data_IF_516356422942
#
_entry.id   IF_516356422942
#
_cell.length_a   1.000
_cell.length_b   1.000
_cell.length_c   1.000
_cell.angle_alpha   90.00
_cell.angle_beta   90.00
_cell.angle_gamma   90.00
#
_symmetry.space_group_name_H-M   'P 1'
#
loop_
_entity.id
_entity.type
_entity.pdbx_description
1 polymer ?
#
# COMPACT_ATOMS: atom_id res chain seq x y z
N UNK A 1 -20.57 -49.69 28.97
CA UNK A 1 -19.67 -49.06 27.41
C UNK A 1 -19.83 -47.50 27.99
N UNK A 2 -18.37 -46.96 28.14
CA UNK A 2 -18.10 -45.13 28.68
C UNK A 2 -17.72 -44.60 27.33
N UNK A 3 -18.61 -43.59 26.90
CA UNK A 3 -18.71 -43.08 25.92
C UNK A 3 -17.40 -41.77 26.10
N UNK A 4 -16.38 -42.06 25.46
CA UNK A 4 -15.19 -41.31 25.44
C UNK A 4 -15.97 -39.80 25.02
N UNK A 5 -16.64 -38.51 25.08
CA UNK A 5 -16.28 -37.74 24.34
C UNK A 5 -15.07 -36.85 24.15
N UNK A 6 -14.21 -37.02 23.15
CA UNK A 6 -13.38 -36.13 23.06
C UNK A 6 -13.59 -34.59 23.11
N UNK A 7 -13.66 -33.87 23.87
CA UNK A 7 -14.18 -31.96 23.95
C UNK A 7 -12.99 -31.61 23.16
N UNK A 8 -12.82 -31.40 21.96
CA UNK A 8 -11.89 -30.95 20.87
C UNK A 8 -11.98 -29.41 21.29
N UNK A 9 -11.34 -28.61 21.68
CA UNK A 9 -11.49 -27.47 22.53
C UNK A 9 -10.91 -26.39 21.17
N UNK A 10 -11.71 -26.12 20.56
CA UNK A 10 -11.74 -25.08 18.99
C UNK A 10 -10.57 -24.00 19.63
N UNK A 11 -9.93 -23.74 20.33
CA UNK A 11 -9.26 -22.40 20.21
C UNK A 11 -9.54 -21.30 19.29
N UNK A 12 -10.44 -20.67 19.44
CA UNK A 12 -10.35 -19.23 18.06
C UNK A 12 -9.34 -18.60 18.56
N UNK A 13 -7.94 -18.88 17.86
CA UNK A 13 -7.17 -17.72 18.15
C UNK A 13 -8.21 -16.32 17.13
N UNK A 14 -8.18 -15.62 17.94
CA UNK A 14 -9.26 -14.13 18.00
C UNK A 14 -7.62 -13.54 17.29
N UNK A 15 -7.62 -13.54 16.47
CA UNK A 15 -6.42 -12.86 15.86
C UNK A 15 -6.52 -11.37 15.81
N UNK A 16 -5.95 -10.29 16.81
CA UNK A 16 -6.05 -9.22 16.92
C UNK A 16 -5.97 -8.63 15.42
N UNK A 17 -6.70 -7.93 14.73
CA UNK A 17 -6.53 -7.50 13.42
C UNK A 17 -5.40 -6.07 13.68
N UNK A 18 -4.24 -6.42 14.11
CA UNK A 18 -3.25 -5.21 14.59
C UNK A 18 -2.88 -4.17 12.98
N UNK A 19 -3.16 -3.20 13.43
CA UNK A 19 -3.29 -2.10 11.99
C UNK A 19 -1.60 -1.90 12.00
N UNK A 20 -1.23 -1.37 10.69
CA UNK A 20 0.29 -0.75 10.51
C UNK A 20 -0.17 0.53 10.19
N UNK A 21 0.75 1.56 11.64
CA UNK A 21 0.83 3.32 10.82
C UNK A 21 2.55 2.66 10.32
N UNK A 22 2.63 3.27 9.59
CA UNK A 22 3.91 3.71 8.18
C UNK A 22 4.29 5.32 9.02
N UNK A 23 5.40 5.56 9.17
CA UNK A 23 6.03 6.58 9.20
C UNK A 23 6.58 7.08 7.82
N UNK A 24 5.89 8.29 7.06
CA UNK A 24 6.30 8.19 6.06
C UNK A 24 7.40 9.47 6.01
N UNK A 25 7.83 9.64 7.19
CA UNK A 25 9.03 10.72 6.96
C UNK A 25 10.70 10.35 6.78
N UNK A 26 10.79 9.07 6.90
CA UNK A 26 12.14 8.24 6.34
C UNK A 26 11.44 7.12 5.13
N UNK A 27 10.71 7.27 4.37
CA UNK A 27 10.24 6.74 3.40
C UNK A 27 9.54 7.65 2.20
N UNK A 28 9.77 8.69 2.02
CA UNK A 28 8.76 9.79 1.43
C UNK A 28 8.01 9.49 0.43
N UNK A 29 9.30 8.95 -0.55
CA UNK A 29 9.23 7.90 -2.20
C UNK A 29 7.97 7.02 -2.40
N UNK A 30 8.25 6.29 -1.11
CA UNK A 30 7.22 4.43 -1.00
C UNK A 30 6.01 5.22 -0.70
N UNK A 31 6.00 6.17 0.44
CA UNK A 31 4.32 6.80 0.77
C UNK A 31 3.80 7.48 -0.50
N UNK A 32 4.41 8.21 -1.42
CA UNK A 32 4.17 8.79 -2.56
C UNK A 32 3.84 7.71 -3.35
N UNK A 33 4.09 6.58 -2.97
CA UNK A 33 3.50 5.30 -4.35
C UNK A 33 2.42 4.89 -3.91
N UNK A 34 2.09 4.47 -2.99
CA UNK A 34 1.27 3.44 -2.34
C UNK A 34 0.01 4.76 -2.23
N UNK A 35 0.16 6.21 -1.98
CA UNK A 35 -1.09 6.65 -2.11
C UNK A 35 -1.81 7.26 -3.29
N UNK A 36 -0.43 7.05 -4.53
CA UNK A 36 -0.85 7.56 -5.74
C UNK A 36 -1.75 6.14 -6.19
N UNK A 37 -1.29 4.42 -5.57
CA UNK A 37 -1.73 3.47 -6.06
C UNK A 37 -2.95 3.26 -5.29
N UNK A 38 -3.69 3.82 -3.91
CA UNK A 38 -4.86 3.63 -3.38
C UNK A 38 -5.83 5.06 -3.64
N UNK A 39 -4.89 6.18 -3.42
CA UNK A 39 -6.01 7.22 -3.89
C UNK A 39 -6.32 7.90 -5.43
N UNK A 40 -5.83 7.09 -6.52
CA UNK A 40 -6.19 7.61 -7.46
C UNK A 40 -6.02 6.02 -8.50
N UNK A 41 -5.11 5.04 -8.26
CA UNK A 41 -5.00 4.28 -8.82
C UNK A 41 -6.15 2.77 -8.80
N UNK A 42 -7.18 2.80 -7.73
CA UNK A 42 -8.08 2.45 -7.10
C UNK A 42 -7.07 0.71 -6.49
N UNK A 43 -6.22 1.11 -5.88
CA UNK A 43 -5.73 -0.34 -5.58
C UNK A 43 -5.92 -0.71 -4.47
N UNK A 44 -6.24 -2.08 -3.93
CA UNK A 44 -6.91 -2.78 -2.68
C UNK A 44 -6.06 -2.28 -1.30
N UNK A 45 -6.85 -1.54 -0.41
CA UNK A 45 -6.33 -0.75 0.79
C UNK A 45 -6.27 -2.07 1.40
N UNK A 46 -6.96 -2.65 1.75
CA UNK A 46 -7.00 -4.11 2.71
C UNK A 46 -5.09 -5.11 1.95
N UNK A 47 -4.49 -5.27 3.33
CA UNK A 47 -3.62 -6.09 2.64
C UNK A 47 -3.25 -7.27 3.54
N UNK A 48 -3.51 -8.18 3.33
CA UNK A 48 -3.41 -9.84 3.53
C UNK A 48 -1.56 -10.20 3.46
N UNK A 49 -1.38 -10.74 4.73
CA UNK A 49 0.21 -11.03 4.46
C UNK A 49 0.34 -12.36 3.71
N UNK A 50 1.06 -12.48 3.62
CA UNK A 50 1.69 -13.45 2.29
C UNK A 50 2.67 -14.43 2.99
N UNK A 51 2.29 -15.96 2.56
CA UNK A 51 3.46 -16.38 2.74
C UNK A 51 4.73 -16.31 3.41
N UNK A 52 5.45 -17.23 3.93
CA UNK A 52 6.81 -16.82 4.02
C UNK A 52 7.81 -17.02 3.42
N UNK A 53 8.27 -16.46 2.66
CA UNK A 53 9.50 -16.06 1.74
C UNK A 53 8.76 -16.14 0.21
N UNK A 54 7.50 -15.40 -0.08
CA UNK A 54 6.58 -15.13 -1.27
C UNK A 54 6.85 -14.12 -1.73
N UNK A 55 7.60 -13.05 -0.50
CA UNK A 55 7.84 -11.62 -1.37
C UNK A 55 8.63 -11.81 -2.46
N UNK A 56 9.86 -12.64 -2.57
CA UNK A 56 11.15 -12.58 -3.73
C UNK A 56 10.20 -13.09 -4.57
N UNK A 57 9.29 -13.90 -4.91
CA UNK A 57 8.53 -13.81 -6.30
C UNK A 57 7.74 -12.98 -6.15
N UNK A 58 7.09 -12.25 -5.31
CA UNK A 58 5.76 -11.06 -5.92
C UNK A 58 6.80 -10.34 -6.42
N UNK A 59 7.63 -9.50 -5.51
CA UNK A 59 8.98 -8.75 -6.82
C UNK A 59 9.29 -9.28 -8.00
N UNK A 60 9.07 -10.46 -8.10
CA UNK A 60 9.63 -11.11 -9.47
C UNK A 60 8.30 -11.01 -10.36
N UNK A 61 7.28 -11.16 -9.90
CA UNK A 61 5.64 -11.07 -10.59
C UNK A 61 5.55 -9.52 -10.82
N UNK A 62 5.68 -8.17 -9.84
CA UNK A 62 5.83 -7.05 -9.84
C UNK A 62 6.68 -6.44 -11.11
N UNK A 63 7.62 -7.07 -11.67
CA UNK A 63 8.27 -6.81 -12.33
C UNK A 63 9.60 -5.74 -12.02
N UNK A 64 9.73 -6.03 -10.46
CA UNK A 64 10.65 -5.87 -9.24
C UNK A 64 11.94 -6.39 -9.50
N UNK A 65 12.46 -7.45 -10.39
CA UNK A 65 13.25 -8.26 -10.37
C UNK A 65 14.58 -7.08 -11.57
N UNK A 66 15.36 -7.33 -11.34
CA UNK A 66 16.54 -6.73 -12.36
C UNK A 66 16.78 -5.34 -12.20
N UNK A 67 16.92 -5.00 -13.47
CA UNK A 67 17.47 -3.41 -13.44
C UNK A 67 16.94 -1.94 -13.95
N UNK A 68 15.39 -2.83 -13.56
CA UNK A 68 14.38 -1.67 -14.05
C UNK A 68 14.38 -0.27 -13.27
N UNK A 69 14.90 -0.04 -12.04
CA UNK A 69 15.13 1.15 -11.59
C UNK A 69 17.14 1.47 -11.59
N UNK A 70 17.65 0.92 -12.94
CA UNK A 70 18.77 1.57 -13.51
C UNK A 70 18.82 2.66 -14.56
N UNK A 71 19.37 3.95 -13.58
CA UNK A 71 19.09 5.19 -14.11
C UNK A 71 19.95 5.11 -15.71
N UNK A 72 21.39 4.19 -16.06
CA UNK A 72 21.85 4.28 -17.22
C UNK A 72 20.46 3.35 -18.44
N UNK A 73 19.56 2.90 -17.89
CA UNK A 73 18.95 1.93 -18.68
C UNK A 73 17.53 2.16 -18.84
N UNK A 74 17.24 2.53 -17.78
CA UNK A 74 15.47 2.99 -17.52
C UNK A 74 14.76 3.42 -18.13
N UNK A 75 13.97 2.55 -19.35
CA UNK A 75 13.51 3.73 -20.00
C UNK A 75 12.05 4.81 -19.89
N UNK A 76 12.26 5.23 -18.43
CA UNK A 76 11.27 5.92 -17.70
C UNK A 76 12.15 6.68 -16.59
N UNK A 77 11.44 7.89 -16.53
CA UNK A 77 12.51 8.56 -15.09
C UNK A 77 12.80 7.72 -13.95
N UNK A 78 13.95 7.42 -13.17
CA UNK A 78 14.25 7.25 -11.64
C UNK A 78 15.21 8.07 -10.88
N UNK A 79 14.50 7.91 -9.92
CA UNK A 79 14.46 9.03 -8.88
C UNK A 79 15.93 8.30 -7.80
N UNK A 80 15.58 6.66 -7.98
CA UNK A 80 16.95 6.10 -7.01
C UNK A 80 16.63 4.56 -7.47
N UNK A 81 17.78 4.04 -7.15
CA UNK A 81 18.14 2.47 -7.66
C UNK A 81 17.27 1.39 -7.09
N UNK A 82 16.12 1.89 -6.09
CA UNK A 82 15.12 0.68 -5.89
C UNK A 82 14.19 0.42 -6.43
N UNK A 83 13.69 -0.16 -6.73
CA UNK A 83 12.08 -0.15 -7.15
C UNK A 83 10.76 -0.82 -5.60
N UNK A 84 10.09 0.24 -5.36
CA UNK A 84 9.25 -0.10 -4.63
C UNK A 84 8.04 -0.68 -5.38
N UNK A 85 7.26 -1.25 -4.57
CA UNK A 85 5.85 -1.77 -5.18
C UNK A 85 4.50 -1.98 -4.00
N UNK A 86 3.50 -1.05 -4.46
CA UNK A 86 2.16 -1.31 -3.83
C UNK A 86 1.44 -2.18 -4.85
N UNK A 87 0.39 -3.21 -4.28
CA UNK A 87 0.97 -3.35 -2.97
C UNK A 87 2.01 -4.14 -2.75
N UNK A 88 2.18 -3.97 -1.30
CA UNK A 88 3.22 -4.74 -1.17
C UNK A 88 4.13 -6.14 -0.98
N UNK A 89 5.03 -6.35 -1.97
CA UNK A 89 5.53 -7.96 -1.70
C UNK A 89 5.39 -8.68 -0.79
N UNK A 90 5.28 -8.17 0.70
CA UNK A 90 4.69 -8.76 1.47
C UNK A 90 3.48 -9.73 2.05
N UNK A 91 2.20 -9.10 0.57
CA UNK A 91 1.09 -8.86 1.02
C UNK A 91 0.72 -9.81 -0.41
N UNK A 92 -0.51 -10.96 0.13
CA UNK A 92 -0.58 -11.59 -1.34
C UNK A 92 -1.72 -10.99 -2.43
N UNK A 93 -1.80 -9.37 -2.11
CA UNK A 93 -2.34 -8.47 -3.42
C UNK A 93 -0.95 -7.78 -4.24
N UNK A 94 0.21 -8.08 -3.39
CA UNK A 94 1.18 -8.04 -4.07
C UNK A 94 1.45 -8.85 -5.21
N UNK A 95 2.40 -8.27 -6.40
CA UNK A 95 2.48 -8.83 -7.72
C UNK A 95 2.72 -8.51 -8.88
N UNK A 96 1.92 -9.11 -9.79
CA UNK A 96 1.42 -8.64 -11.35
C UNK A 96 0.38 -7.89 -10.92
N UNK A 97 0.55 -6.44 -11.09
CA UNK A 97 0.02 -5.13 -11.41
C UNK A 97 -0.27 -4.17 -10.42
N UNK A 98 0.82 -4.65 -9.72
CA UNK A 98 1.50 -3.56 -8.61
C UNK A 98 2.13 -2.24 -9.42
N UNK A 99 1.58 -0.80 -8.56
CA UNK A 99 2.19 0.43 -8.92
C UNK A 99 3.76 0.45 -8.29
N UNK A 100 4.39 0.55 -9.36
CA UNK A 100 5.77 0.72 -9.55
C UNK A 100 6.69 1.90 -9.12
N UNK A 101 7.49 2.52 -7.85
CA UNK A 101 8.08 3.83 -8.52
C UNK A 101 9.25 3.08 -8.16
N UNK A 102 10.65 4.07 -9.11
CA UNK A 102 12.07 3.92 -8.92
C UNK A 102 12.34 5.06 -7.82
N UNK A 103 12.86 4.22 -6.05
CA UNK A 103 13.25 5.37 -5.37
C UNK A 103 14.18 5.19 -4.64
N UNK A 104 14.65 6.13 -4.02
CA UNK A 104 16.03 6.14 -3.10
C UNK A 104 16.29 4.59 -2.17
N UNK A 105 17.48 4.19 -2.44
CA UNK A 105 17.42 3.33 -1.72
C UNK A 105 16.93 3.16 -0.30
N UNK A 106 17.79 4.51 0.56
CA UNK A 106 17.08 4.27 1.72
C UNK A 106 15.46 4.10 2.43
N UNK A 107 14.65 5.13 1.15
CA UNK A 107 13.51 5.29 1.89
C UNK A 107 12.67 3.69 1.27
N UNK A 108 13.24 2.49 0.86
CA UNK A 108 12.36 1.02 0.88
C UNK A 108 13.05 0.29 1.55
N UNK A 109 14.54 0.57 2.49
CA UNK A 109 14.92 0.11 3.56
C UNK A 109 13.91 0.19 4.69
N UNK A 110 13.98 1.84 4.64
CA UNK A 110 13.37 2.34 5.79
C UNK A 110 11.80 1.72 6.01
N UNK A 111 10.94 1.77 4.81
CA UNK A 111 9.38 1.03 4.57
C UNK A 111 9.39 -0.68 4.88
N UNK A 112 10.77 -1.27 4.49
CA UNK A 112 10.72 -2.70 4.67
C UNK A 112 10.84 -3.36 6.23
N UNK A 113 11.94 -1.95 6.75
CA UNK A 113 12.02 -2.56 8.04
C UNK A 113 10.92 -2.19 8.94
N UNK A 114 10.06 -1.28 8.83
CA UNK A 114 8.61 -0.59 9.53
C UNK A 114 7.80 -1.68 9.38
N UNK A 115 7.72 -2.72 8.01
CA UNK A 115 6.66 -3.46 7.80
C UNK A 115 7.30 -4.80 8.41
N UNK A 116 8.41 -5.11 8.18
CA UNK A 116 9.09 -6.23 9.07
C UNK A 116 8.81 -6.09 10.26
N UNK A 117 8.87 -5.07 10.93
CA UNK A 117 8.98 -4.67 12.62
C UNK A 117 7.50 -5.15 12.99
N UNK A 118 6.33 -4.59 12.20
CA UNK A 118 5.00 -4.57 12.53
C UNK A 118 4.66 -5.86 12.62
N UNK A 119 5.13 -6.64 11.30
CA UNK A 119 4.60 -8.31 11.35
C UNK A 119 5.27 -9.20 12.73
N UNK A 120 6.63 -8.93 13.14
CA UNK A 120 7.10 -9.30 13.97
C UNK A 120 6.24 -9.21 15.29
N UNK A 121 6.16 -8.35 15.54
CA UNK A 121 6.15 -7.72 16.83
C UNK A 121 4.34 -7.84 17.20
N UNK A 122 3.84 -8.15 16.30
CA UNK A 122 2.16 -7.98 16.70
C UNK A 122 1.98 -9.15 15.86
N UNK A 123 3.10 -10.21 15.36
CA UNK A 123 2.41 -11.93 15.14
C UNK A 123 1.40 -12.02 14.50
N UNK A 124 1.65 -11.31 13.28
CA UNK A 124 0.47 -10.98 12.21
C UNK A 124 1.03 -12.61 11.10
N UNK A 125 -0.03 -13.10 10.85
CA UNK A 125 0.64 -14.58 10.83
C UNK A 125 0.31 -14.58 9.04
N UNK A 126 0.58 -15.64 8.16
CA UNK A 126 0.45 -15.79 6.80
C UNK A 126 -1.04 -15.35 6.46
N UNK A 127 -1.94 -14.87 5.85
CA UNK A 127 -3.59 -14.83 5.83
C UNK A 127 -4.13 -13.85 6.64
N UNK A 128 -2.98 -13.34 7.65
CA UNK A 128 -3.58 -12.10 8.77
C UNK A 128 -3.72 -10.90 7.92
N UNK A 129 -5.03 -10.78 7.77
CA UNK A 129 -5.56 -9.29 7.07
C UNK A 129 -5.21 -7.99 8.35
N UNK A 130 -4.77 -6.35 7.25
CA UNK A 130 -4.39 -5.59 8.31
C UNK A 130 -4.55 -4.26 6.86
N UNK A 131 -5.02 -3.52 7.99
CA UNK A 131 -4.97 -2.01 7.29
C UNK A 131 -3.68 -0.97 7.52
N UNK A 132 -3.48 -0.57 6.44
CA UNK A 132 -2.14 0.57 6.11
C UNK A 132 -2.74 2.03 6.74
N UNK A 133 -2.26 2.41 7.86
CA UNK A 133 -2.16 4.12 8.00
C UNK A 133 -1.16 4.86 8.20
N UNK A 134 -0.92 5.88 7.84
CA UNK A 134 0.21 7.02 7.30
C UNK A 134 0.48 8.02 8.53
N UNK A 135 1.47 8.38 8.82
CA UNK A 135 2.13 9.46 9.84
C UNK A 135 2.92 10.06 8.91
N UNK A 136 3.34 11.12 9.40
CA UNK A 136 3.80 12.73 8.57
C UNK A 136 4.17 12.40 7.37
N UNK A 137 2.79 12.30 6.51
CA UNK A 137 2.51 12.62 5.15
C UNK A 137 2.34 13.66 4.59
N UNK A 138 1.88 14.88 5.49
CA UNK A 138 1.81 16.06 5.08
C UNK A 138 2.49 16.75 4.04
N UNK A 139 1.77 17.60 3.12
CA UNK A 139 2.92 17.77 2.03
C UNK A 139 3.20 16.95 0.99
N UNK A 140 3.20 15.35 1.26
CA UNK A 140 3.48 14.77 -0.01
C UNK A 140 2.37 14.45 -0.68
N UNK A 141 2.72 14.25 -1.88
CA UNK A 141 1.84 14.11 -3.25
C UNK A 141 0.74 12.85 -3.47
N UNK A 142 -0.13 12.82 -3.42
CA UNK A 142 -1.57 12.13 -3.27
C UNK A 142 -1.92 11.53 -2.21
N UNK A 143 -0.63 11.84 -0.45
CA UNK A 143 -1.37 11.15 0.44
C UNK A 143 -2.05 12.94 1.05
N UNK A 144 -1.54 14.15 0.16
CA UNK A 144 -2.68 15.50 1.12
C UNK A 144 -3.08 15.61 -0.30
N UNK A 145 -4.88 16.21 -0.17
CA UNK A 145 -5.40 16.83 -1.32
C UNK A 145 -5.20 17.96 -1.57
N UNK A 146 -4.34 18.68 -0.33
CA UNK A 146 -3.93 20.55 -0.51
C UNK A 146 -3.15 20.29 -1.30
N UNK A 147 -1.74 19.30 -2.18
CA UNK A 147 -0.98 19.44 -2.81
C UNK A 147 -1.46 19.34 -4.57
N UNK A 148 -1.15 20.49 -4.92
CA UNK A 148 -1.74 20.89 -6.50
C UNK A 148 -1.12 19.39 -7.02
N UNK A 149 -2.23 19.80 -8.51
CA UNK A 149 -2.29 18.32 -9.32
C UNK A 149 -2.38 17.11 -9.36
N UNK A 150 -3.32 17.20 -8.27
CA UNK A 150 -4.53 16.24 -8.48
C UNK A 150 -3.71 14.23 -8.86
N UNK A 151 -4.42 13.83 -9.58
CA UNK A 151 -4.43 12.26 -9.49
C UNK A 151 -3.19 12.28 -10.93
N UNK A 152 -2.60 13.24 -11.33
CA UNK A 152 -1.80 13.46 -12.23
C UNK A 152 -0.28 12.48 -12.17
N UNK A 153 -0.32 11.51 -12.63
CA UNK A 153 0.85 11.09 -12.63
C UNK A 153 2.32 12.06 -12.74
N UNK A 154 3.39 11.96 -11.83
CA UNK A 154 4.41 12.70 -11.90
C UNK A 154 5.46 12.05 -12.36
N UNK A 155 5.09 10.77 -13.01
CA UNK A 155 6.40 10.59 -14.45
C UNK A 155 6.90 9.37 -13.65
N UNK A 156 6.62 9.34 -12.70
CA UNK A 156 7.58 8.17 -11.94
C UNK A 156 6.63 6.91 -11.18
N UNK A 157 5.36 6.61 -11.21
CA UNK A 157 4.60 5.55 -11.55
C UNK A 157 4.37 4.73 -12.71
N UNK A 158 4.71 3.52 -12.66
CA UNK A 158 4.95 2.65 -13.59
C UNK A 158 4.07 1.39 -13.40
N UNK A 159 3.89 0.44 -14.39
CA UNK A 159 3.02 -1.06 -14.18
C UNK A 159 4.46 -1.83 -15.15
N UNK A 160 4.86 -2.87 -14.92
CA UNK A 160 5.48 -3.57 -15.91
C UNK A 160 4.20 -4.39 -17.10
N UNK A 161 4.35 -4.93 -17.68
CA UNK A 161 3.48 -5.75 -18.90
C UNK A 161 4.81 -6.68 -19.46
N UNK A 162 4.48 -7.81 -19.35
CA UNK A 162 4.62 -8.92 -19.96
C UNK A 162 4.33 -9.71 -20.98
N UNK A 163 5.41 -9.08 -22.31
CA UNK A 163 5.09 -9.28 -23.49
C UNK A 163 5.98 -10.71 -24.24
N UNK A 164 5.31 -11.55 -24.72
CA UNK A 164 6.15 -12.75 -25.42
C UNK A 164 6.60 -11.59 -26.79
N UNK A 165 8.45 -11.65 -27.09
CA UNK A 165 8.60 -11.69 -28.30
C UNK A 165 8.33 -12.79 -29.27
N UNK A 166 8.82 -12.44 -30.73
CA UNK A 166 8.29 -13.37 -31.47
C UNK A 166 8.89 -15.34 -31.34
N UNK A 167 10.07 -15.44 -30.73
CA UNK A 167 10.45 -16.12 -30.04
C UNK A 167 10.05 -16.75 -28.69
N UNK A 168 8.77 -16.43 -28.49
CA UNK A 168 8.47 -17.16 -27.32
C UNK A 168 8.84 -16.60 -26.00
N UNK A 169 9.73 -15.51 -26.12
CA UNK A 169 10.74 -15.31 -25.01
C UNK A 169 9.95 -14.00 -24.27
N UNK A 170 9.38 -13.97 -22.85
CA UNK A 170 8.91 -13.04 -22.02
C UNK A 170 10.01 -12.15 -21.73
N UNK A 171 9.56 -10.95 -22.48
CA UNK A 171 10.01 -9.69 -22.24
C UNK A 171 9.44 -8.78 -21.14
N UNK A 172 9.93 -8.20 -19.95
CA UNK A 172 8.89 -7.30 -18.78
C UNK A 172 9.09 -5.86 -19.76
N UNK A 173 8.39 -5.09 -19.49
CA UNK A 173 8.42 -3.16 -20.37
C UNK A 173 7.96 -3.12 -19.27
N UNK A 174 8.24 -1.64 -18.79
CA UNK A 174 7.88 -0.89 -18.23
C UNK A 174 7.06 0.32 -18.71
N UNK A 175 5.74 0.56 -18.50
CA UNK A 175 4.47 1.29 -18.73
C UNK A 175 4.60 2.13 -18.10
N UNK A 176 4.48 3.55 -18.09
CA UNK A 176 4.54 4.61 -17.33
C UNK A 176 2.61 4.27 -16.93
N UNK A 177 2.14 4.36 -15.22
CA UNK A 177 0.62 4.79 -15.71
C UNK A 177 -0.04 5.71 -15.78
N UNK A 178 -0.94 5.71 -17.33
CA UNK A 178 -1.77 7.36 -17.69
C UNK A 178 -2.24 7.75 -16.10
N UNK A 179 -2.93 8.83 -16.32
CA UNK A 179 -3.56 9.76 -15.85
C UNK A 179 -4.80 9.26 -15.50
N UNK A 180 -5.29 9.06 -14.30
CA UNK A 180 -6.68 7.87 -13.75
C UNK A 180 -7.61 8.98 -14.20
N UNK A 181 -8.48 7.94 -15.10
CA UNK A 181 -9.40 8.61 -15.98
C UNK A 181 -10.84 7.94 -15.52
N UNK A 182 -12.09 7.93 -14.95
CA UNK A 182 -13.21 7.74 -14.21
C UNK A 182 -13.72 7.72 -15.77
N UNK A 183 -14.86 6.68 -15.87
CA UNK A 183 -16.33 7.04 -16.73
C UNK A 183 -17.81 7.14 -15.94
N UNK A 184 -17.98 8.10 -16.79
CA UNK A 184 -19.02 8.77 -15.87
C UNK A 184 -20.22 8.66 -16.35
N UNK A 185 -21.62 8.54 -16.40
CA UNK A 185 -22.79 9.08 -17.48
C UNK A 185 -23.08 10.51 -17.21
N UNK A 186 -22.90 11.43 -18.15
CA UNK A 186 -23.33 12.27 -18.55
C UNK A 186 -23.60 12.86 -19.85
N UNK A 187 -25.47 13.43 -19.33
CA UNK A 187 -26.36 13.34 -20.02
C UNK A 187 -26.96 12.36 -21.11
N UNK A 188 -26.82 11.03 -20.45
CA UNK A 188 -27.23 9.96 -20.78
C UNK A 188 -25.92 9.21 -21.86
N UNK A 189 -24.91 9.32 -21.93
CA UNK A 189 -23.94 8.71 -22.49
C UNK A 189 -22.44 8.50 -21.02
N UNK A 190 -22.01 7.59 -21.64
CA UNK A 190 -21.08 7.26 -20.83
C UNK A 190 -19.78 8.26 -21.64
N UNK A 191 -19.07 8.93 -20.53
CA UNK A 191 -17.60 9.15 -20.98
C UNK A 191 -16.68 9.40 -19.68
N UNK A 192 -15.25 9.55 -20.14
CA UNK A 192 -14.20 9.69 -19.54
C UNK A 192 -13.83 10.87 -18.83
N UNK A 193 -13.46 10.94 -17.76
CA UNK A 193 -13.39 12.20 -17.27
C UNK A 193 -12.20 12.08 -16.18
N UNK A 194 -11.36 12.91 -16.99
CA UNK A 194 -10.05 12.53 -15.41
C UNK A 194 -10.20 13.05 -14.38
N UNK A 195 -9.84 11.77 -13.45
CA UNK A 195 -9.78 12.45 -11.78
C UNK A 195 -8.58 13.25 -11.71
N UNK A 196 -9.56 14.59 -11.13
CA UNK A 196 -8.87 15.91 -11.01
C UNK A 196 -8.00 16.07 -9.57
N UNK A 197 -8.56 14.68 -8.59
CA UNK A 197 -7.97 14.95 -7.33
C UNK A 197 -8.42 13.77 -6.30
N UNK A 198 -7.20 13.53 -5.83
CA UNK A 198 -7.16 12.23 -4.84
C UNK A 198 -8.48 11.92 -4.21
N UNK A 199 -8.56 10.78 -3.64
CA UNK A 199 -9.95 10.41 -2.66
C UNK A 199 -9.75 10.84 -1.44
N UNK A 200 -9.90 11.43 -0.50
CA UNK A 200 -10.32 12.05 0.66
C UNK A 200 -9.50 10.81 1.41
N UNK A 201 -8.39 10.87 2.54
CA UNK A 201 -7.96 9.89 3.32
C UNK A 201 -9.10 10.01 4.54
N UNK A 202 -9.71 8.85 5.41
CA UNK A 202 -10.15 8.74 6.63
C UNK A 202 -8.72 9.45 7.26
N UNK A 203 -9.23 10.46 8.54
CA UNK A 203 -8.24 10.68 9.65
C UNK A 203 -8.20 10.30 10.82
N UNK A 204 -7.48 9.71 11.76
CA UNK A 204 -7.88 9.78 13.07
C UNK A 204 -6.69 10.48 13.82
N UNK A 205 -7.12 10.33 15.24
CA UNK A 205 -6.23 10.40 16.84
C UNK A 205 -6.28 9.20 17.18
N UNK A 206 -4.96 9.36 18.00
CA UNK A 206 -4.70 8.18 18.39
C UNK A 206 -4.53 8.30 20.15
N UNK A 207 -4.61 7.44 20.99
CA UNK A 207 -4.59 7.25 22.04
C UNK A 207 -3.33 8.21 22.96
N UNK A 208 -2.37 8.21 22.21
CA UNK A 208 -1.10 9.28 22.56
C UNK A 208 -1.26 10.38 21.70
N UNK A 209 -2.50 10.85 21.29
CA UNK A 209 -2.55 12.44 20.60
C UNK A 209 -1.96 12.28 19.12
N UNK A 210 -1.34 11.30 18.20
CA UNK A 210 -1.00 11.50 17.11
C UNK A 210 -1.82 10.77 15.92
N UNK A 211 -1.68 11.97 15.16
CA UNK A 211 -2.58 12.05 14.24
C UNK A 211 -2.27 10.96 13.03
N UNK A 212 -3.04 10.27 12.45
CA UNK A 212 -2.85 9.27 11.75
C UNK A 212 -3.66 9.28 10.40
N UNK A 213 -3.18 8.79 9.14
CA UNK A 213 -3.95 8.91 8.28
C UNK A 213 -4.54 7.61 7.42
N UNK A 214 -5.69 7.48 7.52
CA UNK A 214 -5.99 5.62 7.00
C UNK A 214 -5.43 5.33 5.10
N UNK A 215 -4.88 4.71 4.75
CA UNK A 215 -4.31 4.63 3.48
C UNK A 215 -5.51 3.83 2.65
N UNK A 216 -6.70 4.12 2.77
CA UNK A 216 -7.43 3.57 2.27
C UNK A 216 -8.52 4.51 0.86
N UNK A 217 -9.24 4.33 0.24
CA UNK A 217 -10.39 4.82 -0.49
C UNK A 217 -11.39 4.05 0.01
N UNK A 218 -13.09 4.58 0.56
CA UNK A 218 -14.16 3.81 0.64
C UNK A 218 -14.19 2.62 1.53
N UNK A 219 -13.27 2.97 2.81
CA UNK A 219 -13.18 1.74 3.79
C UNK A 219 -14.28 2.12 4.91
N UNK A 220 -15.28 1.42 4.61
CA UNK A 220 -16.40 2.05 5.92
C UNK A 220 -16.39 1.25 7.00
N UNK A 221 -15.00 0.66 7.56
CA UNK A 221 -14.67 0.02 8.82
C UNK A 221 -15.11 1.07 9.91
N UNK A 222 -15.50 0.86 11.14
CA UNK A 222 -15.18 1.29 12.49
C UNK A 222 -13.69 1.26 13.23
N UNK A 223 -12.92 1.95 12.99
CA UNK A 223 -11.61 1.92 13.33
C UNK A 223 -11.45 2.13 14.96
N UNK A 224 -12.50 2.99 15.73
CA UNK A 224 -12.27 3.27 16.93
C UNK A 224 -12.53 2.08 18.07
N UNK A 225 -11.20 2.32 19.12
CA UNK A 225 -10.92 1.54 20.11
C UNK A 225 -10.13 -0.12 19.55
N UNK A 226 -9.98 0.37 18.29
CA UNK A 226 -8.27 -1.02 16.97
C UNK A 226 -7.26 0.10 17.55
N UNK A 227 -6.18 -1.63 17.75
CA UNK A 227 -4.98 -1.38 17.70
C UNK A 227 -4.17 -1.14 16.91
N UNK A 228 -3.58 -0.07 16.70
CA UNK A 228 -2.27 0.30 15.82
C UNK A 228 -0.91 0.29 16.20
N UNK A 229 -0.41 -0.41 15.66
CA UNK A 229 1.13 -0.39 15.96
C UNK A 229 2.13 0.85 14.79
N UNK A 230 3.19 1.49 15.52
CA UNK A 230 4.08 2.46 14.82
C UNK A 230 5.31 1.63 15.28
N UNK A 231 6.32 2.14 14.65
CA UNK A 231 7.68 1.33 14.64
C UNK A 231 8.24 2.34 15.93
N UNK A 232 8.11 3.09 16.09
CA UNK A 232 8.51 4.10 17.05
C UNK A 232 7.83 3.79 18.37
N UNK A 233 6.42 2.77 18.38
CA UNK A 233 6.08 2.54 19.88
C UNK A 233 6.36 1.26 19.88
N UNK A 234 6.71 0.97 21.23
CA UNK A 234 7.19 -0.02 22.42
C UNK A 234 5.77 -0.86 22.26
N UNK A 235 4.94 -0.38 21.86
CA UNK A 235 3.51 -0.90 22.11
C UNK A 235 2.05 -0.79 21.75
N UNK A 236 1.40 -1.45 20.97
CA UNK A 236 0.19 -0.70 20.28
C UNK A 236 -0.67 0.28 21.19
N UNK A 237 -1.20 1.05 20.38
CA UNK A 237 -1.84 1.72 20.54
C UNK A 237 -3.22 2.03 20.09
N UNK A 238 -4.41 2.26 20.48
CA UNK A 238 -5.72 2.43 20.74
C UNK A 238 -5.88 3.87 19.71
N UNK A 239 -6.79 3.62 18.70
CA UNK A 239 -7.42 5.01 18.04
C UNK A 239 -8.50 5.54 18.77
N UNK A 240 -8.31 7.02 18.98
CA UNK A 240 -9.89 7.60 19.75
C UNK A 240 -10.55 7.71 19.24
N UNK A 241 -10.49 8.42 18.19
CA UNK A 241 -11.48 9.40 17.71
C UNK A 241 -11.02 9.43 16.38
N UNK A 242 -11.88 9.41 14.82
CA UNK A 242 -11.76 9.88 13.74
C UNK A 242 -12.32 11.91 13.97
N UNK A 243 -11.38 12.40 12.94
CA UNK A 243 -11.21 14.05 12.33
C UNK A 243 -12.21 13.87 10.89
N UNK A 244 -13.67 14.26 11.74
CA UNK A 244 -14.40 14.82 10.45
C UNK A 244 -13.84 15.14 9.50
N UNK A 245 -13.89 15.37 8.22
CA UNK A 245 -13.50 16.37 6.81
C UNK A 245 -14.15 17.25 7.31
N UNK A 246 -12.97 18.40 6.98
CA UNK A 246 -13.48 19.74 7.10
C UNK A 246 -14.91 19.88 6.24
N UNK A 247 -15.90 20.61 6.30
CA UNK A 247 -17.15 21.15 5.50
C UNK A 247 -16.51 21.82 4.21
#
# INVERSE_FOLDING_TARGET
MVSLFLLLSLAILVHCQANFAWNCANSRQACINACFAVQCGNANPIQTRGPPGSSTAQRKRAGCAGSICNALTAPHPVIGPSCDEFPFASSTEGGDGAYLRCIPAADNYSQGGQLSGFFVVNGVVAGGQYYTFITNSVGLRYCDAAVPGGCANDGQQFHTVRLLNKRGVETEIPMLVPDPVEVGVHDGEEQAFNVTQPSPMRKFVTSNNIEIWLLGRDVKEDFIGKDIWFAAAERPVKIQREIPPKP
#
